data_IF_504802045636
#
_entry.id   IF_504802045636
#
_cell.length_a   1.000
_cell.length_b   1.000
_cell.length_c   1.000
_cell.angle_alpha   90.00
_cell.angle_beta   90.00
_cell.angle_gamma   90.00
#
_symmetry.space_group_name_H-M   'P 1'
#
loop_
_entity.id
_entity.type
_entity.pdbx_description
1 polymer ?
#
# COMPACT_ATOMS: atom_id res chain seq x y z
N UNK A 1 -10.01 -17.09 20.51
CA UNK A 1 -8.49 -16.85 20.53
C UNK A 1 -8.44 -17.52 22.31
N UNK A 2 -8.33 -16.63 22.83
CA UNK A 2 -8.04 -17.65 24.45
C UNK A 2 -8.32 -18.82 24.74
N UNK A 3 -9.48 -19.72 24.20
CA UNK A 3 -10.00 -20.79 24.33
C UNK A 3 -9.28 -21.78 23.62
N UNK A 4 -9.15 -21.51 22.04
CA UNK A 4 -8.13 -21.78 21.21
C UNK A 4 -6.83 -22.37 21.69
N UNK A 5 -6.02 -20.88 22.58
CA UNK A 5 -4.87 -21.33 22.77
C UNK A 5 -4.91 -22.16 23.74
N UNK A 6 -5.68 -22.30 24.84
CA UNK A 6 -5.49 -23.19 25.62
C UNK A 6 -5.52 -24.56 25.16
N UNK A 7 -6.58 -24.85 24.07
CA UNK A 7 -6.91 -26.09 23.61
C UNK A 7 -5.48 -26.63 22.93
N UNK A 8 -4.87 -25.60 22.65
CA UNK A 8 -3.54 -26.18 21.64
C UNK A 8 -2.15 -26.27 22.55
N UNK A 9 -2.58 -25.83 23.91
CA UNK A 9 -1.12 -26.00 25.29
C UNK A 9 -0.39 -24.84 24.91
N UNK A 10 -1.21 -23.57 24.25
CA UNK A 10 -0.29 -22.63 24.30
C UNK A 10 -0.43 -21.92 25.56
N UNK A 11 0.92 -21.26 26.42
CA UNK A 11 0.51 -20.65 27.82
C UNK A 11 0.82 -19.23 26.78
N UNK A 12 -0.55 -18.49 27.25
CA UNK A 12 0.23 -16.67 26.84
C UNK A 12 0.41 -16.26 28.26
N UNK A 13 1.56 -14.92 28.17
CA UNK A 13 2.31 -14.31 29.29
C UNK A 13 0.85 -13.02 28.95
N UNK A 14 -0.28 -13.15 29.91
CA UNK A 14 -1.28 -12.01 30.24
C UNK A 14 -0.23 -10.75 30.72
N UNK A 15 0.70 -10.94 31.73
CA UNK A 15 1.42 -9.43 32.19
C UNK A 15 2.02 -9.20 31.07
N UNK A 16 2.25 -9.03 29.43
CA UNK A 16 2.17 -8.93 28.31
C UNK A 16 1.49 -8.63 27.35
N UNK A 17 0.32 -8.44 27.80
CA UNK A 17 -0.68 -8.26 26.59
C UNK A 17 -1.47 -7.34 26.89
N UNK A 18 -1.72 -6.24 26.46
CA UNK A 18 -2.05 -4.81 26.00
C UNK A 18 -2.75 -4.35 24.74
N UNK A 19 -3.78 -3.93 25.27
CA UNK A 19 -4.45 -3.27 24.13
C UNK A 19 -4.60 -2.06 23.42
N UNK A 20 -4.52 -1.58 22.30
CA UNK A 20 -4.66 -0.22 21.77
C UNK A 20 -5.63 0.19 21.08
N UNK A 21 -6.53 1.36 21.21
CA UNK A 21 -7.47 2.02 20.35
C UNK A 21 -7.18 2.79 19.83
N UNK A 22 -7.23 2.53 18.38
CA UNK A 22 -7.37 3.97 17.10
C UNK A 22 -8.95 4.64 16.74
N UNK A 23 -8.83 5.75 17.12
CA UNK A 23 -10.33 6.34 16.77
C UNK A 23 -10.15 7.80 16.31
N UNK A 24 -11.07 7.86 15.41
CA UNK A 24 -11.08 9.62 14.81
C UNK A 24 -12.35 10.26 15.40
N UNK A 25 -13.28 9.63 16.47
CA UNK A 25 -14.50 10.44 17.47
C UNK A 25 -13.61 11.09 18.50
N UNK A 26 -14.60 12.43 18.89
CA UNK A 26 -14.36 13.27 19.67
C UNK A 26 -14.03 11.96 21.08
N UNK A 27 -15.31 11.31 21.31
CA UNK A 27 -15.87 10.76 22.25
C UNK A 27 -15.63 9.04 21.49
N UNK A 28 -14.27 8.64 22.17
CA UNK A 28 -14.54 7.23 21.75
C UNK A 28 -15.30 6.21 22.67
N UNK A 29 -15.97 4.86 21.57
CA UNK A 29 -16.31 3.48 22.36
C UNK A 29 -15.16 3.14 23.24
N UNK A 30 -15.73 3.26 24.88
CA UNK A 30 -14.77 2.16 25.62
C UNK A 30 -14.83 1.00 25.82
N UNK A 31 -14.33 0.27 25.36
CA UNK A 31 -14.36 -1.17 25.50
C UNK A 31 -13.37 -1.71 26.27
N UNK A 32 -13.60 -2.80 27.42
CA UNK A 32 -12.79 -2.97 28.13
C UNK A 32 -12.72 -4.45 27.65
N UNK A 33 -11.30 -4.57 27.21
CA UNK A 33 -11.05 -5.89 26.26
C UNK A 33 -10.40 -7.02 27.50
N UNK A 34 -10.77 -8.07 27.78
CA UNK A 34 -10.69 -9.52 28.74
C UNK A 34 -10.48 -10.34 27.67
N UNK A 35 -9.24 -11.28 28.04
CA UNK A 35 -8.54 -11.87 27.84
C UNK A 35 -8.39 -13.63 29.36
N UNK A 36 -9.58 -14.21 29.30
CA UNK A 36 -9.89 -15.24 30.20
C UNK A 36 -10.28 -14.58 31.03
N UNK A 37 -9.98 -14.58 32.15
CA UNK A 37 -10.70 -13.25 33.61
C UNK A 37 -9.72 -12.27 33.93
N UNK A 38 -8.77 -11.95 32.81
CA UNK A 38 -8.02 -10.65 32.92
C UNK A 38 -8.62 -9.59 32.26
N UNK A 39 -8.85 -8.53 32.45
CA UNK A 39 -8.37 -7.30 32.04
C UNK A 39 -7.80 -6.84 31.55
N UNK A 40 -7.52 -6.28 30.24
CA UNK A 40 -6.17 -6.13 29.33
C UNK A 40 -5.77 -4.49 29.73
N UNK A 41 -5.09 -4.21 29.63
CA UNK A 41 -5.06 -2.92 30.07
C UNK A 41 -4.65 -2.28 28.79
N UNK A 42 -5.39 -0.67 28.63
CA UNK A 42 -4.93 -0.14 27.75
C UNK A 42 -3.24 0.65 27.21
N UNK A 43 -2.78 0.35 26.96
CA UNK A 43 -1.57 1.31 26.41
C UNK A 43 -1.67 2.68 25.25
N UNK A 44 -1.27 3.24 25.62
CA UNK A 44 -1.74 5.13 25.27
C UNK A 44 -0.35 5.14 24.45
N UNK A 45 0.33 5.41 24.40
CA UNK A 45 1.33 5.79 24.24
C UNK A 45 2.17 5.25 23.26
N UNK A 46 2.28 4.95 21.92
CA UNK A 46 3.72 4.24 21.50
C UNK A 46 4.78 5.06 21.07
N UNK A 47 5.55 4.76 21.88
CA UNK A 47 6.35 6.14 21.17
C UNK A 47 7.95 5.53 20.22
N UNK A 48 7.34 4.46 20.05
CA UNK A 48 8.71 3.50 18.38
C UNK A 48 7.81 4.09 17.57
N UNK A 49 8.53 4.85 16.59
CA UNK A 49 8.39 5.13 15.28
C UNK A 49 7.75 4.06 14.57
N UNK A 50 8.78 2.81 14.51
CA UNK A 50 8.73 1.68 13.76
C UNK A 50 7.56 0.75 13.92
N UNK A 51 7.21 0.89 15.50
CA UNK A 51 5.81 0.08 15.69
C UNK A 51 4.84 0.52 14.95
N UNK A 52 4.45 1.97 15.20
CA UNK A 52 3.81 2.98 14.29
C UNK A 52 3.54 2.86 12.99
N UNK A 53 4.87 2.49 12.54
CA UNK A 53 4.80 2.29 11.12
C UNK A 53 4.08 0.80 10.36
N UNK A 54 4.75 0.20 11.90
CA UNK A 54 4.32 -1.64 11.10
C UNK A 54 2.51 -1.72 11.14
N UNK A 55 2.02 -1.14 12.55
CA UNK A 55 0.95 -0.96 12.68
C UNK A 55 -0.30 -0.44 11.37
N UNK A 56 0.35 0.72 10.70
CA UNK A 56 -0.08 1.63 9.72
C UNK A 56 -0.28 0.68 8.89
N UNK A 57 0.93 -0.05 8.04
CA UNK A 57 1.80 -0.78 7.06
C UNK A 57 0.21 -1.99 7.39
N UNK A 58 0.12 -2.58 7.96
CA UNK A 58 -0.95 -3.93 8.18
C UNK A 58 -2.07 -3.41 8.55
N UNK A 59 -2.86 -2.29 9.26
CA UNK A 59 -4.08 -2.14 9.13
C UNK A 59 -4.74 -1.24 8.22
N UNK A 60 -4.02 0.00 7.94
CA UNK A 60 -4.56 0.36 6.29
C UNK A 60 -4.09 0.54 5.14
N UNK A 61 -2.26 0.94 4.87
CA UNK A 61 -1.77 0.61 3.66
C UNK A 61 -2.11 -1.16 3.21
N UNK A 62 -2.12 -1.92 3.47
CA UNK A 62 -2.57 -3.61 3.55
C UNK A 62 -3.87 -3.34 2.53
N UNK A 63 -4.59 -2.57 2.89
CA UNK A 63 -6.01 -2.92 2.08
C UNK A 63 -6.35 -2.11 1.25
N UNK A 64 -5.50 -0.72 1.25
CA UNK A 64 -5.20 0.17 0.00
C UNK A 64 -4.29 -0.41 -1.19
N UNK A 65 -2.80 -1.12 -0.86
CA UNK A 65 -1.93 -1.31 -1.37
C UNK A 65 -2.95 -3.01 -2.47
N UNK A 66 -3.76 -3.65 -1.58
CA UNK A 66 -4.31 -4.70 -2.51
C UNK A 66 -5.63 -3.84 -3.46
N UNK A 67 -5.95 -3.23 -3.41
CA UNK A 67 -7.06 -2.29 -4.02
C UNK A 67 -6.21 -1.89 -5.01
N UNK A 68 -5.51 -1.05 -4.91
CA UNK A 68 -4.74 0.06 -5.93
C UNK A 68 -5.00 -0.64 -7.15
N UNK A 69 -4.23 -1.80 -7.62
CA UNK A 69 -4.37 -2.69 -8.80
C UNK A 69 -5.78 -2.25 -9.31
N UNK A 70 -7.13 -3.13 -8.91
CA UNK A 70 -8.01 -3.16 -9.57
C UNK A 70 -8.56 -1.28 -9.87
N UNK A 71 -8.90 -0.72 -8.74
CA UNK A 71 -9.03 0.63 -8.54
C UNK A 71 -8.11 1.48 -8.70
N UNK A 72 -7.61 1.96 -9.86
CA UNK A 72 -6.75 2.78 -9.83
C UNK A 72 -7.40 4.22 -10.06
N UNK A 73 -7.41 4.87 -8.88
CA UNK A 73 -7.38 6.15 -8.86
C UNK A 73 -6.54 7.29 -9.91
N UNK A 74 -7.36 7.60 -11.22
CA UNK A 74 -6.61 8.59 -12.51
C UNK A 74 -7.10 9.75 -12.11
N UNK A 75 -8.21 9.90 -11.30
CA UNK A 75 -8.74 11.51 -11.21
C UNK A 75 -8.05 12.16 -9.96
N UNK A 76 -7.35 13.37 -10.82
CA UNK A 76 -6.33 14.64 -9.13
C UNK A 76 -6.86 14.63 -8.11
N UNK A 77 -8.21 14.20 -8.06
CA UNK A 77 -8.97 14.71 -6.53
C UNK A 77 -8.91 13.50 -5.66
N UNK A 78 -9.34 12.08 -6.35
CA UNK A 78 -9.45 10.64 -5.77
C UNK A 78 -7.59 10.36 -5.29
N UNK A 79 -6.56 11.20 -6.30
CA UNK A 79 -5.08 10.59 -5.89
C UNK A 79 -5.17 11.47 -4.69
N UNK A 80 -5.50 12.94 -4.62
CA UNK A 80 -5.21 13.68 -3.38
C UNK A 80 -5.85 13.29 -2.03
N UNK A 81 -6.88 12.89 -2.14
CA UNK A 81 -7.50 12.06 -1.17
C UNK A 81 -7.05 10.82 -0.48
N UNK A 82 -6.18 10.28 -1.41
CA UNK A 82 -5.13 8.64 -0.60
C UNK A 82 -3.80 9.38 -0.02
N UNK A 83 -3.36 10.59 -0.93
CA UNK A 83 -2.63 11.14 -0.50
C UNK A 83 -2.57 11.91 0.93
N UNK A 84 -4.03 12.34 1.35
CA UNK A 84 -4.12 13.14 2.59
C UNK A 84 -4.55 11.70 3.80
N UNK A 85 -4.68 10.52 3.20
CA UNK A 85 -4.49 9.35 4.26
C UNK A 85 -3.18 9.54 5.16
N UNK A 86 -2.31 9.52 3.91
CA UNK A 86 -0.66 8.98 4.29
C UNK A 86 0.05 10.57 4.77
N UNK A 87 -0.94 11.74 4.37
CA UNK A 87 -0.28 13.20 5.18
C UNK A 87 -0.59 13.45 5.97
N UNK A 88 -2.13 12.99 6.82
CA UNK A 88 -2.96 12.99 8.14
C UNK A 88 -1.70 11.41 9.13
N UNK A 89 -1.21 10.28 8.44
CA UNK A 89 -0.64 9.48 9.46
C UNK A 89 1.27 9.97 9.95
N UNK A 90 1.37 10.81 8.74
CA UNK A 90 2.47 11.38 8.76
C UNK A 90 2.70 13.06 10.13
N UNK A 91 1.04 13.60 9.93
CA UNK A 91 0.98 15.15 10.85
C UNK A 91 1.00 14.04 12.50
N UNK A 92 0.34 12.77 12.21
CA UNK A 92 0.68 11.83 13.66
C UNK A 92 1.91 11.40 14.31
N UNK A 93 2.63 11.06 13.22
CA UNK A 93 4.07 10.84 13.49
C UNK A 93 4.57 12.18 14.05
N UNK A 94 4.76 13.16 12.99
CA UNK A 94 5.63 14.58 13.78
C UNK A 94 4.89 15.02 14.94
N UNK A 95 3.90 15.00 15.17
CA UNK A 95 3.58 14.65 16.93
C UNK A 95 4.07 13.84 17.90
N UNK A 96 3.95 12.68 17.35
CA UNK A 96 4.31 11.75 18.45
C UNK A 96 6.23 11.95 18.41
N UNK A 97 6.59 12.35 17.42
CA UNK A 97 8.24 12.21 17.37
C UNK A 97 7.90 13.82 17.89
N UNK A 98 8.07 14.47 18.34
CA UNK A 98 8.12 16.09 18.30
C UNK A 98 9.14 16.58 17.34
N UNK A 99 8.94 16.43 16.26
CA UNK A 99 9.11 16.57 14.94
C UNK A 99 8.37 17.95 14.44
N UNK A 100 8.99 19.15 14.79
CA UNK A 100 8.61 20.27 14.13
C UNK A 100 7.97 20.03 12.85
N UNK A 101 6.72 20.63 12.53
CA UNK A 101 6.53 20.67 10.88
C UNK A 101 5.84 21.96 10.56
N UNK A 102 6.53 23.30 9.99
CA UNK A 102 5.91 24.45 9.39
C UNK A 102 4.95 23.64 8.74
N UNK A 103 3.80 24.82 8.83
CA UNK A 103 3.31 25.41 7.51
C UNK A 103 3.64 26.05 6.23
N UNK A 104 3.70 26.38 5.52
CA UNK A 104 3.16 24.90 4.03
C UNK A 104 4.25 23.79 3.78
N UNK A 105 4.91 23.04 4.79
CA UNK A 105 5.90 22.15 4.52
C UNK A 105 5.54 20.89 3.10
N UNK A 106 6.27 20.77 2.49
CA UNK A 106 6.28 19.92 1.98
C UNK A 106 6.16 18.55 2.22
N UNK A 107 5.19 17.82 1.67
CA UNK A 107 5.26 16.15 2.32
C UNK A 107 6.17 15.41 1.62
N UNK A 108 7.06 15.81 0.66
CA UNK A 108 7.75 14.74 -0.12
C UNK A 108 8.71 15.04 1.18
N UNK A 109 9.32 15.91 1.25
CA UNK A 109 10.57 16.22 2.39
C UNK A 109 10.04 15.47 3.77
N UNK A 110 9.05 15.79 4.50
CA UNK A 110 8.67 14.48 5.46
C UNK A 110 8.48 13.14 5.57
N UNK A 111 7.95 12.79 3.96
CA UNK A 111 7.55 11.47 4.35
C UNK A 111 9.09 10.90 3.76
N UNK A 112 10.60 11.49 3.43
CA UNK A 112 11.84 10.75 3.06
C UNK A 112 12.42 11.57 4.34
N UNK A 113 12.11 11.73 5.34
CA UNK A 113 12.72 11.74 6.70
C UNK A 113 12.55 10.19 7.37
N UNK A 114 11.24 9.65 7.32
CA UNK A 114 10.74 8.88 7.91
C UNK A 114 10.61 7.87 7.28
N UNK A 115 11.61 7.67 6.56
CA UNK A 115 11.80 6.62 4.75
C UNK A 115 10.31 5.42 4.50
N UNK A 116 9.60 6.53 4.51
CA UNK A 116 8.51 6.35 3.65
C UNK A 116 8.34 6.10 2.35
N UNK A 117 7.46 5.46 1.30
CA UNK A 117 7.45 5.72 0.33
C UNK A 117 6.08 6.53 0.01
N UNK A 118 6.45 7.15 -1.14
CA UNK A 118 5.13 7.88 -1.76
C UNK A 118 3.55 7.00 -2.09
N UNK A 119 2.64 7.32 -2.45
CA UNK A 119 1.62 6.60 -3.09
C UNK A 119 2.13 6.38 -4.36
N UNK A 120 2.58 7.16 -5.35
CA UNK A 120 2.81 6.93 -6.66
C UNK A 120 4.03 5.92 -7.00
N UNK A 121 5.63 5.97 -5.78
CA UNK A 121 6.82 5.04 -6.08
C UNK A 121 5.71 3.16 -5.60
N UNK A 122 4.95 3.40 -4.53
CA UNK A 122 4.23 2.36 -4.17
C UNK A 122 3.31 1.66 -5.39
N UNK A 123 2.85 2.34 -5.89
CA UNK A 123 1.95 1.75 -7.07
C UNK A 123 2.86 2.04 -8.24
N UNK A 124 3.85 2.16 -8.50
CA UNK A 124 4.46 2.01 -9.84
C UNK A 124 5.14 0.49 -9.26
N UNK A 125 5.66 0.05 -8.00
CA UNK A 125 6.19 -1.68 -7.80
C UNK A 125 5.41 -2.09 -7.79
N UNK A 126 3.92 -2.38 -7.19
CA UNK A 126 2.27 -3.13 -6.95
C UNK A 126 2.44 -3.57 -8.74
N UNK A 127 2.19 -2.65 -9.74
CA UNK A 127 1.78 -2.78 -11.08
C UNK A 127 3.10 -3.08 -12.09
N UNK A 128 4.22 -3.03 -11.62
CA UNK A 128 5.74 -3.57 -12.17
C UNK A 128 5.42 -4.96 -11.78
N UNK A 129 5.55 -5.16 -10.37
CA UNK A 129 5.46 -6.57 -9.59
C UNK A 129 4.43 -7.45 -10.28
N UNK A 130 3.21 -7.09 -10.58
CA UNK A 130 1.78 -7.72 -11.14
C UNK A 130 2.26 -8.00 -12.35
N UNK A 131 2.57 -7.18 -13.06
CA UNK A 131 2.92 -7.56 -14.64
C UNK A 131 3.85 -8.37 -14.93
N UNK A 132 5.09 -8.79 -13.85
CA UNK A 132 6.17 -9.44 -13.76
C UNK A 132 5.83 -11.03 -13.85
N UNK A 133 4.80 -10.99 -12.53
CA UNK A 133 3.91 -12.48 -12.21
C UNK A 133 3.85 -13.21 -13.04
N UNK A 134 2.29 -11.79 -13.64
CA UNK A 134 1.41 -12.54 -15.11
C UNK A 134 2.57 -12.91 -16.02
N UNK A 135 3.38 -12.53 -16.06
CA UNK A 135 4.29 -12.94 -17.85
C UNK A 135 5.20 -14.36 -16.94
N UNK A 136 5.84 -14.40 -16.40
CA UNK A 136 6.84 -15.44 -16.20
C UNK A 136 5.73 -16.34 -15.63
N UNK A 137 4.50 -16.50 -15.63
CA UNK A 137 3.36 -17.52 -14.91
C UNK A 137 3.46 -17.85 -13.73
N UNK A 138 3.81 -16.78 -12.57
CA UNK A 138 3.12 -16.75 -11.53
C UNK A 138 2.24 -16.76 -10.58
N UNK A 139 0.98 -16.00 -12.36
CA UNK A 139 -0.28 -15.89 -12.16
C UNK A 139 -1.27 -16.86 -12.87
N UNK A 140 -1.46 -17.78 -12.72
CA UNK A 140 -2.23 -18.20 -13.77
C UNK A 140 -3.55 -18.43 -14.30
N UNK A 141 -3.52 -17.00 -14.94
CA UNK A 141 -4.91 -16.54 -15.69
C UNK A 141 -4.24 -16.04 -16.84
N UNK A 142 -4.80 -17.35 -18.14
CA UNK A 142 -4.58 -17.00 -19.53
C UNK A 142 -5.54 -15.84 -20.32
N UNK A 143 -6.60 -15.64 -19.58
CA UNK A 143 -7.43 -14.10 -19.92
C UNK A 143 -6.84 -13.22 -19.61
N UNK A 144 -6.11 -13.28 -18.88
CA UNK A 144 -5.49 -11.55 -18.22
C UNK A 144 -4.23 -11.35 -19.33
N UNK A 145 -3.87 -12.55 -19.42
CA UNK A 145 -2.20 -13.00 -20.59
C UNK A 145 -2.67 -12.16 -21.69
N UNK A 146 -3.86 -12.79 -22.33
CA UNK A 146 -4.41 -12.64 -23.50
C UNK A 146 -4.89 -11.16 -23.69
N UNK A 147 -5.17 -10.45 -22.36
CA UNK A 147 -5.21 -8.98 -22.89
C UNK A 147 -3.97 -8.18 -22.59
N UNK A 148 -2.58 -8.65 -22.29
CA UNK A 148 -1.88 -8.11 -23.09
C UNK A 148 -0.78 -7.92 -24.34
N UNK A 149 -0.75 -6.88 -24.43
CA UNK A 149 -0.27 -6.70 -25.96
C UNK A 149 1.25 -6.29 -26.36
N UNK A 150 2.02 -7.04 -27.22
CA UNK A 150 3.56 -7.05 -26.56
C UNK A 150 3.35 -5.67 -28.33
N UNK A 151 4.28 -4.97 -27.82
CA UNK A 151 4.83 -4.00 -29.32
C UNK A 151 5.83 -4.45 -30.31
N UNK A 152 5.96 -4.91 -31.49
CA UNK A 152 6.73 -5.18 -32.36
C UNK A 152 7.96 -4.37 -33.02
N UNK A 153 8.62 -3.70 -32.03
CA UNK A 153 9.95 -2.94 -33.28
C UNK A 153 10.15 -2.76 -33.82
N UNK A 154 10.68 -1.84 -35.01
CA UNK A 154 11.68 -2.08 -35.79
C UNK A 154 12.84 -1.35 -35.33
N UNK A 155 13.97 -2.44 -35.66
CA UNK A 155 15.49 -2.63 -35.55
C UNK A 155 15.85 -0.98 -35.34
N UNK A 156 15.65 0.06 -36.10
CA UNK A 156 16.23 1.61 -36.11
C UNK A 156 15.78 2.04 -34.85
N UNK A 157 14.85 1.69 -34.12
CA UNK A 157 13.79 2.74 -33.14
C UNK A 157 14.21 3.15 -32.20
N UNK A 158 15.03 4.31 -31.54
CA UNK A 158 15.36 4.83 -30.32
C UNK A 158 14.36 4.74 -28.79
N UNK A 159 12.91 4.48 -29.53
CA UNK A 159 12.23 4.20 -28.49
C UNK A 159 11.81 2.80 -28.38
N UNK A 160 12.89 1.69 -27.67
CA UNK A 160 11.92 0.33 -27.31
C UNK A 160 11.06 0.27 -26.39
N UNK A 161 9.78 0.26 -27.16
CA UNK A 161 8.69 0.01 -25.75
C UNK A 161 8.08 -1.13 -26.23
N UNK A 162 8.29 -1.94 -24.81
CA UNK A 162 7.50 -3.83 -25.01
C UNK A 162 6.32 -3.64 -25.00
N UNK A 163 5.50 -2.89 -24.83
CA UNK A 163 4.32 -3.41 -24.91
C UNK A 163 3.40 -2.17 -25.35
N UNK A 164 2.20 -2.62 -26.58
CA UNK A 164 1.22 -2.12 -27.26
C UNK A 164 0.59 -1.44 -26.03
N UNK A 165 -0.03 -0.18 -26.01
CA UNK A 165 -0.92 -0.04 -25.03
C UNK A 165 -2.63 0.74 -26.10
N UNK A 166 -3.58 -0.08 -25.45
CA UNK A 166 -4.46 0.06 -26.59
C UNK A 166 -5.41 1.68 -26.53
N UNK A 167 -5.30 2.03 -27.94
CA UNK A 167 -6.33 3.34 -27.33
C UNK A 167 -7.36 2.83 -27.11
N UNK A 168 -8.27 3.83 -26.21
CA UNK A 168 -9.41 3.67 -25.76
C UNK A 168 -10.53 4.95 -26.03
N UNK A 169 -11.77 5.29 -26.34
CA UNK A 169 -12.24 6.74 -25.89
C UNK A 169 -12.35 6.94 -24.92
N UNK A 170 -12.74 6.28 -23.52
CA UNK A 170 -13.15 6.47 -22.79
C UNK A 170 -12.22 6.61 -21.70
N UNK A 171 -11.70 7.77 -20.70
CA UNK A 171 -10.66 7.88 -19.65
C UNK A 171 -10.84 6.55 -18.79
N UNK A 172 -11.98 5.58 -18.79
CA UNK A 172 -12.29 4.74 -17.30
C UNK A 172 -11.30 3.64 -18.17
N UNK A 173 -11.58 2.90 -19.45
CA UNK A 173 -10.78 2.24 -20.34
C UNK A 173 -9.46 2.54 -20.67
N UNK A 174 -9.20 4.18 -21.29
CA UNK A 174 -7.75 3.57 -21.07
C UNK A 174 -6.61 3.64 -19.59
N UNK A 175 -7.72 4.08 -18.29
CA UNK A 175 -7.13 3.54 -16.89
C UNK A 175 -7.14 2.06 -16.70
N UNK A 176 -7.68 0.87 -17.62
CA UNK A 176 -7.76 -0.34 -17.27
C UNK A 176 -6.48 -1.23 -16.56
N UNK A 177 -7.14 -2.08 -15.57
CA UNK A 177 -5.55 -2.67 -14.87
C UNK A 177 -4.50 -3.01 -15.92
N UNK A 178 -5.15 -3.51 -17.26
CA UNK A 178 -3.96 -4.03 -18.32
C UNK A 178 -3.27 -2.88 -19.01
N UNK A 179 -3.70 -1.51 -19.63
CA UNK A 179 -3.29 -0.55 -19.97
C UNK A 179 -2.42 0.02 -19.08
N UNK A 180 -2.55 0.24 -17.67
CA UNK A 180 -2.15 0.88 -16.97
C UNK A 180 -0.36 -0.15 -16.37
N UNK A 181 -1.08 -1.32 -16.11
CA UNK A 181 -0.02 -1.91 -15.76
C UNK A 181 1.03 -2.25 -17.23
N UNK A 182 0.90 -2.32 -18.57
CA UNK A 182 1.84 -1.89 -20.01
C UNK A 182 1.91 -0.73 -19.75
N UNK A 183 1.76 0.29 -19.61
CA UNK A 183 1.99 1.72 -19.65
C UNK A 183 3.08 1.87 -18.34
N UNK A 184 3.22 1.00 -17.27
CA UNK A 184 4.13 0.94 -16.75
C UNK A 184 5.53 0.27 -16.79
N UNK A 185 5.37 -1.19 -17.61
CA UNK A 185 6.20 -1.87 -18.14
C UNK A 185 7.29 -1.15 -18.85
N UNK A 186 5.96 0.12 -19.75
CA UNK A 186 7.39 1.05 -20.97
C UNK A 186 7.68 1.96 -20.04
N UNK A 187 7.65 2.33 -19.03
CA UNK A 187 7.83 3.62 -18.30
C UNK A 187 9.27 3.01 -17.51
N UNK A 188 9.59 1.60 -16.64
CA UNK A 188 10.38 1.47 -16.33
C UNK A 188 11.46 0.34 -17.60
N UNK A 189 12.53 1.29 -18.03
CA UNK A 189 13.64 0.86 -18.76
C UNK A 189 14.44 0.40 -17.72
N UNK A 190 14.41 -0.32 -16.60
CA UNK A 190 15.81 -0.85 -16.06
C UNK A 190 15.39 -2.15 -15.42
N UNK A 191 14.07 -3.05 -15.56
CA UNK A 191 13.54 -4.03 -15.14
C UNK A 191 13.31 -5.08 -16.30
N UNK A 192 14.17 -6.07 -16.60
CA UNK A 192 14.17 -7.17 -17.72
C UNK A 192 12.56 -7.81 -17.39
N UNK A 193 11.60 -8.20 -18.32
CA UNK A 193 10.52 -8.68 -17.13
C UNK A 193 10.43 -10.20 -17.84
N UNK A 194 11.69 -10.40 -18.87
CA UNK A 194 11.36 -11.78 -18.94
C UNK A 194 13.23 -12.28 -18.60
N UNK A 195 13.89 -12.16 -17.87
CA UNK A 195 14.97 -12.75 -16.90
C UNK A 195 14.35 -13.46 -15.53
N UNK A 196 14.39 -14.76 -15.70
CA UNK A 196 14.32 -15.40 -14.45
C UNK A 196 15.33 -16.14 -13.53
#
# INVERSE_FOLDING_TARGET
MYKWCQQNVMHLNLKKCFYITFYLKKQPIQLNYSLGNINLLKYTILEDESALKTLFYSLIRSHFDYALLIWHPYLVTQIQDLNKIQNNFIRFLCYQCFVYRSPPSDYNVTIRFFNMQSLEQRFMQIKSKFLFKLLNNMIDCPELLQNINFKINSINHRFVNLFYIKHSTTNYMRNSPSNISMSTGNSTKNIDFFEI
#
